data_IF_858576996132
#
_entry.id   IF_858576996132
#
_cell.length_a   1.000
_cell.length_b   1.000
_cell.length_c   1.000
_cell.angle_alpha   90.00
_cell.angle_beta   90.00
_cell.angle_gamma   90.00
#
_symmetry.space_group_name_H-M   'P 1'
#
loop_
_entity.id
_entity.type
_entity.pdbx_description
1 polymer ?
#
# COMPACT_ATOMS: atom_id res chain seq x y z
N UNK A 1 -11.46 -3.88 -11.39
CA UNK A 1 -11.06 -2.72 -10.23
C UNK A 1 -9.40 -2.27 -10.79
N UNK A 2 -9.81 -0.90 -11.02
CA UNK A 2 -8.63 -0.24 -12.08
C UNK A 2 -7.92 -0.05 -10.35
N UNK A 3 -6.78 -0.38 -10.26
CA UNK A 3 -5.99 -0.18 -8.78
C UNK A 3 -5.07 1.18 -9.03
N UNK A 4 -6.09 2.33 -8.10
CA UNK A 4 -5.68 3.59 -9.02
C UNK A 4 -4.17 3.32 -7.49
N UNK A 5 -2.89 4.05 -7.97
CA UNK A 5 -1.83 4.22 -7.20
C UNK A 5 -1.54 5.52 -6.47
N UNK A 6 -1.89 5.42 -5.27
CA UNK A 6 -2.06 6.71 -4.41
C UNK A 6 -0.91 6.46 -3.70
N UNK A 7 0.16 7.80 -3.65
CA UNK A 7 0.80 8.12 -3.06
C UNK A 7 0.20 8.91 -1.48
N UNK A 8 0.73 8.70 -0.31
CA UNK A 8 -0.09 8.64 0.78
C UNK A 8 0.78 9.85 1.67
N UNK A 9 -0.46 10.73 2.43
CA UNK A 9 0.06 11.64 3.85
C UNK A 9 -0.39 10.64 4.67
N UNK A 10 0.65 10.86 5.62
CA UNK A 10 0.09 9.58 6.58
C UNK A 10 0.18 10.01 8.18
N UNK A 11 -1.11 10.33 8.88
CA UNK A 11 -1.13 10.44 10.04
C UNK A 11 -1.48 9.68 10.57
N UNK A 12 -0.16 8.69 11.56
CA UNK A 12 -1.39 7.48 12.44
C UNK A 12 -1.60 8.18 13.69
N UNK A 13 -2.97 7.26 13.74
CA UNK A 13 -3.78 7.52 15.60
C UNK A 13 -3.43 6.32 16.33
N UNK A 14 -3.82 4.93 16.34
CA UNK A 14 -4.41 3.88 16.80
C UNK A 14 -4.09 2.39 15.80
N UNK A 15 -3.96 1.65 16.81
CA UNK A 15 -3.73 -0.08 16.33
C UNK A 15 -2.34 0.02 14.86
N UNK A 16 -2.63 -0.84 14.35
CA UNK A 16 -2.07 -1.04 13.00
C UNK A 16 -1.53 0.48 12.25
N UNK A 17 -1.91 1.04 12.48
CA UNK A 17 -1.75 2.47 11.74
C UNK A 17 -0.44 3.09 11.91
N UNK A 18 -0.04 2.97 13.16
CA UNK A 18 1.39 2.99 13.16
C UNK A 18 2.64 2.63 12.64
N UNK A 19 2.37 1.08 12.01
CA UNK A 19 3.16 0.23 11.46
C UNK A 19 2.79 0.12 9.73
N UNK A 20 1.48 0.92 9.59
CA UNK A 20 1.23 0.98 8.23
C UNK A 20 2.04 2.21 7.89
N UNK A 21 2.02 2.82 8.85
CA UNK A 21 2.70 4.18 8.43
C UNK A 21 4.03 4.36 8.21
N UNK A 22 4.88 2.98 8.94
CA UNK A 22 6.09 3.04 8.95
C UNK A 22 6.51 2.36 7.13
N UNK A 23 5.56 0.99 7.45
CA UNK A 23 5.84 0.81 5.59
C UNK A 23 5.42 1.14 4.39
N UNK A 24 4.42 2.30 4.65
CA UNK A 24 4.19 3.02 3.41
C UNK A 24 5.10 4.36 3.00
N UNK A 25 5.91 5.00 4.40
CA UNK A 25 6.52 5.90 4.29
C UNK A 25 8.19 5.64 3.64
N UNK A 26 8.60 4.34 4.76
CA UNK A 26 10.02 4.05 4.91
C UNK A 26 10.03 2.56 4.27
N UNK A 27 9.48 1.56 3.96
CA UNK A 27 9.52 0.47 3.66
C UNK A 27 9.25 0.29 2.08
N UNK A 28 8.03 0.70 1.35
CA UNK A 28 7.88 1.24 0.55
C UNK A 28 7.77 2.21 -0.53
N UNK A 29 7.98 3.54 0.36
CA UNK A 29 8.44 4.93 -0.18
C UNK A 29 6.98 5.26 -0.57
N UNK A 30 6.26 5.03 -0.62
CA UNK A 30 5.08 5.24 -1.39
C UNK A 30 3.95 6.71 -0.51
N UNK A 31 4.65 7.40 0.56
CA UNK A 31 4.07 8.41 1.64
C UNK A 31 5.05 9.02 2.15
N UNK A 32 4.12 10.31 2.66
CA UNK A 32 5.08 11.09 3.62
C UNK A 32 4.62 11.25 5.05
N UNK A 33 5.34 11.12 6.56
CA UNK A 33 4.39 11.54 7.29
C UNK A 33 4.21 12.32 7.93
N UNK A 34 3.10 12.76 8.82
CA UNK A 34 2.98 14.30 9.28
C UNK A 34 3.51 14.21 10.97
N UNK A 35 4.89 14.65 11.21
CA UNK A 35 5.74 14.38 12.10
C UNK A 35 5.16 15.69 13.61
N UNK A 36 5.12 14.93 14.39
CA UNK A 36 4.50 16.13 15.94
C UNK A 36 3.22 16.80 15.58
N UNK A 37 3.08 17.90 16.44
CA UNK A 37 1.60 18.37 16.59
C UNK A 37 1.57 19.04 15.11
N UNK A 38 0.03 18.67 14.72
CA UNK A 38 -0.32 18.57 13.48
C UNK A 38 -0.89 20.34 13.47
N UNK A 39 0.37 21.01 12.23
CA UNK A 39 -0.26 22.23 12.30
C UNK A 39 -0.49 22.85 10.48
N UNK A 40 -1.57 23.64 10.11
CA UNK A 40 -1.83 24.05 9.13
C UNK A 40 -0.82 24.11 7.86
N UNK A 41 0.24 24.87 8.64
CA UNK A 41 1.52 24.87 7.56
C UNK A 41 1.99 24.20 7.30
N UNK A 42 2.85 23.12 7.90
CA UNK A 42 3.09 21.41 7.39
C UNK A 42 2.30 20.63 6.76
N UNK A 43 1.13 20.72 6.69
CA UNK A 43 0.06 19.99 5.86
C UNK A 43 -0.07 20.42 4.71
N UNK A 44 0.01 22.14 4.35
CA UNK A 44 -0.10 22.50 3.17
C UNK A 44 1.63 22.21 2.55
N UNK A 45 2.72 22.38 3.40
CA UNK A 45 3.88 22.18 2.49
C UNK A 45 3.85 20.71 2.40
N UNK A 46 3.54 19.88 3.21
CA UNK A 46 3.46 18.30 2.68
C UNK A 46 2.60 18.02 1.03
N UNK A 47 1.50 18.21 1.18
CA UNK A 47 0.40 18.64 0.06
C UNK A 47 1.23 19.23 -1.36
N UNK A 48 1.60 20.65 -1.05
CA UNK A 48 2.46 21.03 -1.91
C UNK A 48 3.60 19.92 -2.41
N UNK A 49 4.24 19.63 -1.60
CA UNK A 49 5.81 18.85 -1.54
C UNK A 49 4.78 17.35 -2.97
N UNK A 50 4.30 16.37 -2.01
CA UNK A 50 3.40 15.75 -2.97
C UNK A 50 2.48 16.02 -4.35
N UNK A 51 2.06 16.74 -4.27
CA UNK A 51 1.32 17.57 -5.67
C UNK A 51 2.68 17.92 -6.74
N UNK A 52 3.35 18.59 -6.80
CA UNK A 52 4.25 19.68 -7.45
C UNK A 52 5.63 19.74 -6.97
N UNK A 53 6.31 18.60 -6.12
CA UNK A 53 7.54 18.50 -5.33
C UNK A 53 8.50 17.56 -6.22
N UNK A 54 9.63 17.74 -5.56
CA UNK A 54 10.65 16.50 -6.62
C UNK A 54 10.16 15.28 -5.81
N UNK A 55 10.00 14.82 -4.26
CA UNK A 55 9.31 13.91 -3.39
C UNK A 55 7.88 12.65 -3.84
N UNK A 56 7.31 14.10 -4.39
CA UNK A 56 6.01 13.89 -5.09
C UNK A 56 6.31 13.09 -5.95
N UNK A 57 7.05 13.28 -6.74
CA UNK A 57 7.04 12.79 -8.17
C UNK A 57 7.91 11.27 -8.23
N UNK A 58 8.61 11.26 -7.10
CA UNK A 58 9.31 10.32 -6.94
C UNK A 58 8.44 9.28 -6.41
N UNK A 59 8.08 9.02 -4.90
CA UNK A 59 6.49 8.40 -4.49
C UNK A 59 5.35 8.43 -5.55
N UNK A 60 5.04 9.14 -6.26
CA UNK A 60 4.15 8.80 -7.59
C UNK A 60 4.70 7.72 -8.28
N UNK A 61 5.99 7.57 -8.75
CA UNK A 61 6.91 6.57 -10.03
C UNK A 61 6.76 5.42 -9.05
N UNK A 62 7.41 5.24 -7.85
CA UNK A 62 7.17 3.99 -6.97
C UNK A 62 6.08 3.53 -6.70
N UNK A 63 4.77 4.37 -6.82
CA UNK A 63 3.12 3.66 -6.37
C UNK A 63 2.98 3.17 -7.77
N UNK A 64 3.29 3.57 -9.28
CA UNK A 64 3.19 3.05 -10.50
C UNK A 64 4.05 1.51 -10.24
N UNK A 65 5.00 1.44 -9.90
CA UNK A 65 5.89 -0.20 -9.64
C UNK A 65 4.92 -1.08 -8.52
N UNK A 66 4.55 -0.43 -7.47
CA UNK A 66 4.16 -1.23 -6.48
C UNK A 66 2.56 -1.83 -7.23
N UNK A 67 1.79 -1.23 -7.90
CA UNK A 67 0.48 -1.17 -8.67
C UNK A 67 1.08 -2.55 -9.24
N UNK A 68 1.98 -2.08 -10.37
CA UNK A 68 2.48 -3.54 -11.43
C UNK A 68 2.63 -4.91 -10.45
N UNK A 69 3.29 -4.60 -9.56
CA UNK A 69 4.05 -5.71 -8.91
C UNK A 69 2.52 -6.31 -8.22
N UNK A 70 1.51 -5.62 -7.85
CA UNK A 70 0.08 -6.41 -7.03
C UNK A 70 -0.96 -6.84 -8.23
N UNK A 71 -0.82 -5.77 -9.00
CA UNK A 71 -1.52 -6.84 -10.63
C UNK A 71 -0.89 -7.78 -10.72
N UNK A 72 0.57 -8.04 -10.80
CA UNK A 72 0.81 -9.56 -11.23
C UNK A 72 0.53 -10.42 -10.29
N UNK A 73 0.87 -10.26 -9.26
CA UNK A 73 0.89 -10.99 -7.85
C UNK A 73 -0.64 -11.76 -8.04
N UNK A 74 -1.82 -10.92 -7.91
CA UNK A 74 -3.48 -11.05 -8.34
C UNK A 74 -3.93 -11.83 -9.36
N UNK A 75 -2.99 -11.59 -10.57
CA UNK A 75 -3.32 -12.10 -11.97
C UNK A 75 -3.90 -13.54 -11.89
N UNK A 76 -5.28 -13.35 -12.42
CA UNK A 76 -5.75 -14.70 -12.64
C UNK A 76 -4.70 -15.87 -13.01
N UNK A 77 -4.82 -17.29 -12.37
CA UNK A 77 -4.10 -18.26 -13.15
C UNK A 77 -2.61 -18.38 -12.86
N UNK A 78 -2.02 -17.44 -12.65
CA UNK A 78 -0.70 -17.24 -12.74
C UNK A 78 0.28 -16.41 -11.62
N UNK A 79 -0.85 -15.57 -10.84
CA UNK A 79 -0.03 -14.82 -9.89
C UNK A 79 -0.29 -15.61 -8.09
N UNK A 80 0.89 -15.33 -7.66
CA UNK A 80 0.90 -16.05 -6.05
C UNK A 80 0.03 -15.82 -5.48
N UNK A 81 -0.73 -14.72 -5.28
CA UNK A 81 -1.81 -14.60 -4.46
C UNK A 81 -3.27 -15.23 -5.39
N UNK A 82 -3.10 -15.52 -6.24
CA UNK A 82 -4.41 -16.34 -6.62
C UNK A 82 -4.43 -17.93 -6.79
N UNK A 83 -2.53 -18.06 -6.72
CA UNK A 83 -2.17 -19.63 -6.55
C UNK A 83 -2.88 -19.45 -5.30
N UNK A 84 -1.83 -19.15 -3.98
CA UNK A 84 -2.66 -19.22 -2.97
C UNK A 84 -4.15 -19.11 -2.17
N UNK A 85 -4.89 -18.59 -2.84
CA UNK A 85 -6.59 -18.76 -3.25
C UNK A 85 -6.59 -20.00 -3.43
N UNK A 86 -6.51 -20.53 -4.30
CA UNK A 86 -6.90 -22.02 -4.92
C UNK A 86 -6.48 -23.03 -3.72
N UNK A 87 -5.24 -22.75 -3.09
CA UNK A 87 -5.04 -23.74 -1.91
C UNK A 87 -5.69 -23.57 -0.94
N UNK A 88 -6.18 -22.30 -0.52
CA UNK A 88 -7.11 -21.74 0.61
C UNK A 88 -8.42 -22.71 0.54
N UNK A 89 -9.04 -22.79 -0.94
CA UNK A 89 -10.43 -23.18 -1.02
C UNK A 89 -10.21 -24.72 -1.34
N UNK A 90 -9.30 -25.53 -2.04
CA UNK A 90 -8.81 -26.70 -1.49
C UNK A 90 -8.76 -27.08 -0.06
N UNK A 91 -7.85 -26.35 0.47
CA UNK A 91 -7.77 -27.06 2.22
C UNK A 91 -9.21 -26.68 3.16
N UNK A 92 -9.86 -25.80 2.76
CA UNK A 92 -11.40 -25.42 3.54
C UNK A 92 -12.23 -25.91 3.35
N UNK A 93 -12.66 -25.86 1.96
CA UNK A 93 -13.97 -26.21 1.34
C UNK A 93 -13.93 -27.87 0.64
N UNK A 94 -12.88 -28.24 -0.03
CA UNK A 94 -12.71 -29.21 -0.92
C UNK A 94 -12.39 -30.50 -0.56
N UNK A 95 -11.28 -30.68 0.49
CA UNK A 95 -10.48 -31.47 1.38
C UNK A 95 -11.10 -32.12 1.71
N UNK A 96 -11.40 -33.92 1.21
CA UNK A 96 -12.10 -34.31 2.46
C UNK A 96 -12.06 -34.52 3.89
N UNK A 97 -13.08 -34.14 4.94
CA UNK A 97 -12.49 -33.99 6.27
C UNK A 97 -12.15 -35.67 6.61
N UNK A 98 -11.05 -35.51 7.52
CA UNK A 98 -9.99 -36.39 7.95
C UNK A 98 -11.09 -36.57 9.41
N UNK A 99 -12.09 -37.58 9.81
CA UNK A 99 -12.60 -37.71 10.70
C UNK A 99 -11.83 -39.04 11.44
#
# INVERSE_FOLDING_TARGET
MAFRSPTLISWPFFAEQQTNCRYSCKEWGLGMEIEGDVNRAQIESLVRELMMGVKGRELKQKAVEWKKLAEESTRASTGPSHENLDKLIDLVLLSPRVG
#
